data_IF_600528601413
#
_entry.id   IF_600528601413
#
_cell.length_a   1.000
_cell.length_b   1.000
_cell.length_c   1.000
_cell.angle_alpha   90.00
_cell.angle_beta   90.00
_cell.angle_gamma   90.00
#
_symmetry.space_group_name_H-M   'P 1'
#
loop_
_entity.id
_entity.type
_entity.pdbx_description
1 polymer ?
#
# COMPACT_ATOMS: atom_id res chain seq x y z
N UNK A 1 -10.46 -24.89 10.91
CA UNK A 1 -8.44 -24.45 10.78
C UNK A 1 -9.02 -22.99 9.97
N UNK A 2 -8.95 -22.24 10.96
CA UNK A 2 -8.44 -20.87 10.04
C UNK A 2 -7.20 -20.70 9.19
N UNK A 3 -7.38 -20.45 8.36
CA UNK A 3 -6.66 -20.07 6.96
C UNK A 3 -5.43 -18.61 6.97
N UNK A 4 -5.93 -18.17 8.79
CA UNK A 4 -5.21 -16.78 8.11
C UNK A 4 -5.01 -15.81 6.89
N UNK A 5 -6.50 -16.12 6.54
CA UNK A 5 -6.80 -14.65 5.77
C UNK A 5 -6.87 -15.22 4.05
N UNK A 6 -6.13 -16.74 4.11
CA UNK A 6 -5.91 -16.90 2.98
C UNK A 6 -7.71 -17.41 2.16
N UNK A 7 -8.54 -18.05 3.04
CA UNK A 7 -10.24 -18.17 2.64
C UNK A 7 -10.65 -16.94 2.25
N UNK A 8 -10.60 -15.98 2.82
CA UNK A 8 -10.63 -14.66 2.95
C UNK A 8 -10.17 -13.57 1.33
N UNK A 9 -9.25 -14.03 1.00
CA UNK A 9 -8.16 -13.71 0.10
C UNK A 9 -9.06 -14.44 -1.33
N UNK A 10 -9.07 -15.83 -1.41
CA UNK A 10 -9.88 -16.23 -2.28
C UNK A 10 -11.16 -16.40 -2.68
N UNK A 11 -11.88 -15.97 -2.00
CA UNK A 11 -13.28 -15.60 -1.74
C UNK A 11 -13.43 -14.22 -2.31
N UNK A 12 -12.43 -13.47 -2.70
CA UNK A 12 -12.51 -11.97 -2.63
C UNK A 12 -12.05 -11.96 -4.54
N UNK A 13 -10.93 -12.56 -4.30
CA UNK A 13 -10.25 -12.10 -5.69
C UNK A 13 -10.77 -13.16 -7.14
N UNK A 14 -11.28 -13.89 -6.55
CA UNK A 14 -11.50 -15.03 -7.63
C UNK A 14 -12.85 -14.93 -8.35
N UNK A 15 -12.96 -13.28 -9.11
CA UNK A 15 -14.23 -12.98 -9.65
C UNK A 15 -14.76 -13.54 -10.64
N UNK A 16 -15.57 -14.03 -11.62
CA UNK A 16 -15.97 -14.18 -12.59
C UNK A 16 -15.75 -13.30 -13.75
N UNK A 17 -15.28 -14.08 -15.16
CA UNK A 17 -14.97 -12.26 -15.86
C UNK A 17 -16.21 -11.71 -16.32
N UNK A 18 -15.94 -10.21 -16.34
CA UNK A 18 -16.71 -8.82 -16.14
C UNK A 18 -17.09 -8.60 -15.22
N UNK A 19 -16.65 -8.84 -14.03
CA UNK A 19 -16.81 -8.66 -12.79
C UNK A 19 -15.90 -7.82 -11.82
N UNK A 20 -15.21 -7.06 -12.41
CA UNK A 20 -13.43 -7.33 -11.24
C UNK A 20 -13.46 -6.78 -9.49
N UNK A 21 -12.44 -6.97 -9.35
CA UNK A 21 -12.29 -6.35 -7.75
C UNK A 21 -10.82 -6.14 -7.91
N UNK A 22 -10.76 -5.08 -7.27
CA UNK A 22 -9.35 -4.56 -6.80
C UNK A 22 -9.08 -5.28 -5.09
N UNK A 23 -8.27 -6.05 -5.43
CA UNK A 23 -7.43 -6.71 -3.79
C UNK A 23 -6.53 -6.43 -3.33
N UNK A 24 -6.39 -6.17 -2.04
CA UNK A 24 -4.97 -5.85 -1.87
C UNK A 24 -4.48 -6.82 -0.43
N UNK A 25 -3.65 -6.78 -0.22
CA UNK A 25 -3.12 -8.19 1.17
C UNK A 25 -3.85 -7.91 2.48
N UNK A 26 -3.89 -9.28 2.21
CA UNK A 26 -4.70 -9.66 3.92
C UNK A 26 -4.08 -8.12 4.74
N UNK A 27 -5.59 -8.24 5.89
CA UNK A 27 -5.40 -6.97 6.70
C UNK A 27 -4.73 -5.68 6.04
N UNK A 28 -4.66 -5.41 4.53
CA UNK A 28 -4.09 -4.60 4.23
C UNK A 28 -5.32 -3.08 4.38
N UNK A 29 -5.96 -2.58 4.95
CA UNK A 29 -7.03 -1.58 5.45
C UNK A 29 -6.13 -0.45 4.46
N UNK A 30 -5.12 0.10 5.15
CA UNK A 30 -4.14 1.23 4.64
C UNK A 30 -4.16 1.13 3.36
N UNK A 31 -3.41 -0.43 2.68
CA UNK A 31 -3.57 0.04 1.09
C UNK A 31 -4.87 -0.23 0.10
N UNK A 32 -5.80 -0.66 1.13
CA UNK A 32 -7.01 -0.15 0.21
C UNK A 32 -6.94 1.23 0.56
N UNK A 33 -7.11 1.92 1.26
CA UNK A 33 -7.92 3.62 1.44
C UNK A 33 -6.73 4.06 0.70
N UNK A 34 -5.30 4.23 0.75
CA UNK A 34 -4.32 4.69 -0.28
C UNK A 34 -5.08 4.21 -1.82
N UNK A 35 -5.25 3.00 -2.03
CA UNK A 35 -5.75 2.54 -3.44
C UNK A 35 -6.93 3.52 -3.56
N UNK A 36 -8.33 3.47 -2.82
CA UNK A 36 -9.00 4.36 -3.23
C UNK A 36 -9.03 5.94 -3.37
N UNK A 37 -8.15 6.21 -2.62
CA UNK A 37 -7.37 8.09 -2.74
C UNK A 37 -6.84 7.81 -4.46
N UNK A 38 -6.27 7.21 -4.47
CA UNK A 38 -5.31 7.30 -6.30
C UNK A 38 -6.61 7.13 -7.36
N UNK A 39 -7.50 6.48 -6.99
CA UNK A 39 -8.69 6.64 -7.59
C UNK A 39 -9.59 8.49 -7.76
N UNK A 40 -9.87 8.39 -6.61
CA UNK A 40 -9.92 9.69 -6.54
C UNK A 40 -9.04 10.51 -7.14
N UNK A 41 -7.94 10.86 -6.67
CA UNK A 41 -7.01 11.86 -6.96
C UNK A 41 -7.02 12.11 -8.53
N UNK A 42 -7.42 10.80 -9.46
CA UNK A 42 -8.02 11.21 -11.16
C UNK A 42 -8.64 12.37 -11.18
N UNK A 43 -9.39 13.07 -10.54
CA UNK A 43 -10.36 14.05 -10.69
C UNK A 43 -10.11 15.25 -9.92
N UNK A 44 -9.04 15.03 -8.48
CA UNK A 44 -9.44 15.58 -7.41
C UNK A 44 -7.69 16.05 -6.93
N UNK A 45 -7.54 17.17 -8.07
CA UNK A 45 -6.04 17.92 -7.83
C UNK A 45 -5.39 17.95 -6.16
N UNK A 46 -6.35 18.35 -5.29
CA UNK A 46 -6.06 18.71 -4.09
C UNK A 46 -5.78 16.89 -2.93
N UNK A 47 -6.42 16.22 -3.87
CA UNK A 47 -5.87 14.68 -3.58
C UNK A 47 -4.57 13.97 -3.95
N UNK A 48 -4.39 14.54 -5.09
CA UNK A 48 -3.45 14.43 -6.12
C UNK A 48 -2.08 14.45 -5.21
N UNK A 49 -2.11 16.16 -4.99
CA UNK A 49 -0.72 16.91 -4.11
C UNK A 49 -0.33 16.07 -2.89
N UNK A 50 -1.59 15.97 -1.74
CA UNK A 50 -1.29 15.20 -1.07
C UNK A 50 -0.82 13.70 -1.27
N UNK A 51 -1.28 12.74 -2.14
CA UNK A 51 -0.11 11.67 -2.88
C UNK A 51 0.96 11.48 -3.09
N UNK A 52 1.31 12.76 -4.11
CA UNK A 52 2.60 12.91 -4.21
C UNK A 52 3.47 13.39 -3.08
N UNK A 53 2.92 14.06 -1.99
CA UNK A 53 3.82 14.40 -0.89
C UNK A 53 3.78 13.36 -0.47
N UNK A 54 3.33 12.34 -0.10
CA UNK A 54 2.67 11.15 0.89
C UNK A 54 3.75 10.46 0.09
N UNK A 55 4.28 10.37 -0.89
CA UNK A 55 5.40 9.52 -1.91
C UNK A 55 6.65 9.81 -1.58
N UNK A 56 7.07 11.28 -1.21
CA UNK A 56 8.13 11.93 -1.32
C UNK A 56 8.64 11.23 0.06
N UNK A 57 7.46 11.84 1.00
CA UNK A 57 7.81 11.26 2.77
C UNK A 57 7.95 9.88 2.73
N UNK A 58 7.98 8.83 1.82
CA UNK A 58 7.61 7.98 2.32
C UNK A 58 9.27 7.02 1.77
N UNK A 59 9.63 7.76 0.73
CA UNK A 59 10.80 7.68 -0.22
C UNK A 59 12.22 8.29 0.87
N UNK A 60 11.98 9.69 1.30
CA UNK A 60 12.82 10.02 1.96
C UNK A 60 12.80 9.16 3.74
N UNK A 61 11.56 8.70 4.37
CA UNK A 61 11.80 7.50 5.67
C UNK A 61 12.90 6.26 5.27
N UNK A 62 12.17 5.80 4.26
CA UNK A 62 13.56 4.31 3.61
C UNK A 62 14.82 4.50 3.65
N UNK A 63 15.06 6.37 2.99
CA UNK A 63 16.80 6.09 2.82
C UNK A 63 17.34 6.46 4.28
N UNK A 64 16.40 7.64 5.12
CA UNK A 64 16.59 7.91 6.09
C UNK A 64 16.83 6.40 6.84
N UNK A 65 16.32 5.36 6.85
CA UNK A 65 15.87 4.35 8.01
C UNK A 65 17.13 3.01 7.45
N UNK A 66 17.65 3.32 5.56
CA UNK A 66 18.94 3.00 5.16
C UNK A 66 19.91 3.27 6.12
N UNK A 67 20.42 4.66 5.65
CA UNK A 67 21.19 5.32 6.38
C UNK A 67 21.60 5.03 7.95
N UNK A 68 20.53 4.93 8.63
CA UNK A 68 20.43 4.99 10.08
C UNK A 68 21.16 3.00 9.81
N UNK A 69 20.92 2.36 9.28
CA UNK A 69 21.04 0.80 8.98
C UNK A 69 22.36 0.74 9.12
N UNK A 70 23.03 1.79 8.14
CA UNK A 70 24.56 1.21 7.62
C UNK A 70 25.37 1.49 8.29
N UNK A 71 25.04 3.30 8.98
CA UNK A 71 25.63 3.77 10.31
C UNK A 71 25.75 2.28 11.84
N UNK A 72 25.15 2.12 11.85
CA UNK A 72 24.75 1.00 12.79
C UNK A 72 25.98 -0.56 12.35
N UNK A 73 26.44 -0.81 11.17
CA UNK A 73 26.65 -1.97 10.56
C UNK A 73 28.15 -1.59 11.07
N UNK A 74 28.58 0.08 10.48
CA UNK A 74 30.15 0.44 10.66
C UNK A 74 30.74 0.68 12.12
N UNK A 75 29.80 0.45 13.13
CA UNK A 75 30.21 0.98 14.29
C UNK A 75 30.39 -0.70 15.27
N UNK A 76 29.99 -1.49 14.58
CA UNK A 76 30.35 -2.85 14.88
C UNK A 76 31.43 -3.86 14.59
#
# INVERSE_FOLDING_TARGET
KYLDGMDSLLSIVQMPAGVPVATVSIGGARNAGLLAVRMLAMSDQTLQQKMERFQQDLAEQSSQKNQTLQRSLETN
#
